data_IF_329025136543
#
_entry.id   IF_329025136543
#
_cell.length_a   1.000
_cell.length_b   1.000
_cell.length_c   1.000
_cell.angle_alpha   90.00
_cell.angle_beta   90.00
_cell.angle_gamma   90.00
#
_symmetry.space_group_name_H-M   'P 1'
#
loop_
_entity.id
_entity.type
_entity.pdbx_description
1 polymer ?
#
# COMPACT_ATOMS: atom_id res chain seq x y z
N UNK A 1 31.78 16.71 0.86
CA UNK A 1 32.01 16.19 -0.48
C UNK A 1 32.38 14.67 -0.15
N UNK A 2 31.41 13.58 -0.50
CA UNK A 2 31.28 12.48 -0.59
C UNK A 2 31.32 11.94 -2.14
N UNK A 3 32.93 12.02 -2.72
CA UNK A 3 32.56 11.83 -3.93
C UNK A 3 33.93 10.80 -4.63
N UNK A 4 33.58 9.76 -3.85
CA UNK A 4 34.60 8.30 -4.23
C UNK A 4 33.46 7.22 -4.71
N UNK A 5 33.86 6.21 -5.82
CA UNK A 5 33.52 5.22 -5.81
C UNK A 5 33.33 4.15 -4.63
N UNK A 6 33.48 4.22 -3.38
CA UNK A 6 33.42 3.60 -2.20
C UNK A 6 32.00 3.96 -1.41
N UNK A 7 32.57 5.17 -1.37
CA UNK A 7 30.88 6.22 -0.47
C UNK A 7 29.70 5.64 -0.97
N UNK A 8 29.56 5.85 -2.58
CA UNK A 8 28.46 5.35 -3.48
C UNK A 8 27.88 3.90 -3.37
N UNK A 9 28.92 2.91 -3.47
CA UNK A 9 28.63 1.95 -3.24
C UNK A 9 28.10 1.14 -2.21
N UNK A 10 29.12 1.93 -0.95
CA UNK A 10 28.53 1.56 0.70
C UNK A 10 26.99 2.46 0.44
N UNK A 11 26.52 3.41 0.34
CA UNK A 11 25.11 3.92 0.69
C UNK A 11 24.19 2.63 -0.48
N UNK A 12 24.69 3.18 -1.35
CA UNK A 12 23.79 1.54 -2.61
C UNK A 12 23.57 0.08 -1.76
N UNK A 13 24.41 -0.10 -1.07
CA UNK A 13 24.42 -1.36 -0.09
C UNK A 13 23.65 -0.93 1.25
N UNK A 14 23.28 -0.31 1.53
CA UNK A 14 22.99 0.23 3.12
C UNK A 14 21.71 0.39 2.23
N UNK A 15 21.23 0.71 1.19
CA UNK A 15 19.56 1.36 0.72
C UNK A 15 19.33 0.04 0.22
N UNK A 16 20.19 -1.08 -0.13
CA UNK A 16 19.21 -2.33 -0.40
C UNK A 16 19.18 -3.01 0.20
N UNK A 17 20.07 -3.20 1.67
CA UNK A 17 19.87 -3.95 2.95
C UNK A 17 18.42 -3.24 3.37
N UNK A 18 18.19 -1.72 3.57
CA UNK A 18 16.98 -1.03 4.10
C UNK A 18 15.44 -1.67 3.16
N UNK A 19 15.30 -1.62 2.20
CA UNK A 19 14.62 -2.30 1.13
C UNK A 19 14.06 -3.54 1.01
N UNK A 20 15.26 -4.68 1.56
CA UNK A 20 14.90 -5.98 2.09
C UNK A 20 13.93 -5.71 4.10
N UNK A 21 14.36 -5.00 4.86
CA UNK A 21 13.94 -4.89 5.64
C UNK A 21 12.04 -4.72 5.52
N UNK A 22 11.94 -3.51 4.69
CA UNK A 22 10.62 -2.68 4.34
C UNK A 22 10.24 -3.73 3.84
N UNK A 23 10.48 -4.76 2.92
CA UNK A 23 10.22 -5.68 2.19
C UNK A 23 9.14 -7.17 3.16
N UNK A 24 10.05 -7.22 4.03
CA UNK A 24 9.90 -8.04 5.37
C UNK A 24 8.35 -7.64 5.69
N UNK A 25 8.63 -6.30 6.21
CA UNK A 25 7.35 -5.89 7.54
C UNK A 25 6.39 -5.69 6.22
N UNK A 26 6.66 -5.38 5.00
CA UNK A 26 5.14 -5.23 3.86
C UNK A 26 4.54 -6.56 4.14
N UNK A 27 5.50 -7.53 3.80
CA UNK A 27 4.53 -8.88 3.58
C UNK A 27 4.27 -9.53 5.08
N UNK A 28 5.10 -9.17 5.90
CA UNK A 28 4.06 -9.57 7.55
C UNK A 28 2.98 -8.61 7.63
N UNK A 29 2.84 -7.59 7.34
CA UNK A 29 1.56 -6.83 7.96
C UNK A 29 0.64 -7.15 6.45
N UNK A 30 1.07 -7.60 5.62
CA UNK A 30 0.20 -8.17 4.60
C UNK A 30 -0.65 -9.62 4.78
N UNK A 31 0.47 -10.53 5.56
CA UNK A 31 -0.05 -11.89 6.01
C UNK A 31 -0.58 -11.61 7.52
N UNK A 32 -0.46 -10.88 8.57
CA UNK A 32 -1.47 -10.71 9.60
C UNK A 32 -2.70 -9.87 9.40
N UNK A 33 -2.48 -8.87 8.49
CA UNK A 33 -4.21 -8.17 7.83
C UNK A 33 -4.91 -9.81 7.34
N UNK A 34 -4.26 -10.54 6.41
CA UNK A 34 -5.03 -12.06 6.23
C UNK A 34 -5.92 -12.55 7.39
N UNK A 35 -4.98 -12.33 7.98
CA UNK A 35 -4.82 -13.56 9.38
C UNK A 35 -6.00 -13.19 10.57
N UNK A 36 -6.04 -11.41 11.13
CA UNK A 36 -6.42 -10.81 11.57
C UNK A 36 -8.51 -10.52 11.13
N UNK A 37 -8.53 -10.62 10.49
CA UNK A 37 -9.83 -10.74 9.55
C UNK A 37 -10.04 -9.04 9.42
N UNK A 38 -8.93 -8.76 9.55
CA UNK A 38 -9.51 -6.99 9.29
C UNK A 38 -9.97 -7.01 7.41
N UNK A 39 -10.64 -6.00 7.66
CA UNK A 39 -11.25 -5.66 6.25
C UNK A 39 -10.62 -4.78 5.47
N UNK A 40 -9.57 -5.73 5.15
CA UNK A 40 -8.96 -5.30 3.68
C UNK A 40 -9.21 -5.59 2.61
N UNK A 41 -9.52 -4.92 1.55
CA UNK A 41 -9.97 -5.92 0.28
C UNK A 41 -8.90 -6.06 -0.07
N UNK A 42 -9.49 -7.54 -0.66
CA UNK A 42 -8.48 -8.13 -1.68
C UNK A 42 -7.50 -7.63 -2.62
N UNK A 43 -7.78 -6.54 -3.51
CA UNK A 43 -6.45 -5.94 -4.18
C UNK A 43 -5.98 -5.10 -3.19
N UNK A 44 -5.84 -4.85 -2.28
CA UNK A 44 -4.83 -3.91 -1.66
C UNK A 44 -4.46 -4.65 -0.12
N UNK A 45 -4.79 -5.80 -0.14
CA UNK A 45 -3.65 -7.00 0.39
C UNK A 45 -2.48 -7.47 -1.07
N UNK A 46 -3.36 -8.01 -2.06
CA UNK A 46 -2.59 -8.40 -3.39
C UNK A 46 -1.71 -6.65 -3.23
N UNK A 47 -1.79 -5.85 -3.50
CA UNK A 47 -0.75 -4.58 -3.49
C UNK A 47 0.15 -4.42 -2.79
N UNK A 48 -0.12 -4.68 -1.66
CA UNK A 48 1.13 -4.72 -0.69
C UNK A 48 2.23 -5.84 -0.41
N UNK A 49 1.17 -6.71 -0.75
CA UNK A 49 2.41 -8.33 -0.89
C UNK A 49 3.37 -8.31 -2.72
N UNK A 50 2.68 -7.60 -3.43
CA UNK A 50 2.96 -7.12 -4.63
C UNK A 50 4.47 -6.22 -4.57
N UNK A 51 4.46 -5.27 -3.98
CA UNK A 51 5.26 -4.24 -3.52
C UNK A 51 6.75 -4.89 -2.59
N UNK A 52 5.96 -6.18 -1.68
CA UNK A 52 7.16 -6.65 -0.91
C UNK A 52 8.14 -7.78 -2.02
N UNK A 53 7.75 -8.37 -2.51
CA UNK A 53 8.09 -9.29 -3.57
C UNK A 53 8.94 -8.27 -4.27
N UNK A 54 8.28 -7.48 -5.13
CA UNK A 54 9.24 -6.50 -5.77
C UNK A 54 10.43 -5.86 -5.31
N UNK A 55 10.09 -5.08 -4.09
CA UNK A 55 11.46 -4.88 -3.41
C UNK A 55 12.16 -5.72 -3.19
N UNK A 56 11.70 -7.25 -3.13
CA UNK A 56 13.10 -7.89 -2.67
C UNK A 56 13.91 -8.20 -4.03
N UNK A 57 12.98 -8.37 -4.92
CA UNK A 57 13.25 -9.00 -6.39
C UNK A 57 14.93 -7.78 -6.88
N UNK A 58 14.25 -6.12 -6.71
CA UNK A 58 15.18 -5.03 -6.91
C UNK A 58 16.53 -4.88 -6.14
N UNK A 59 15.78 -5.61 -4.76
CA UNK A 59 17.09 -5.49 -3.48
C UNK A 59 18.15 -6.43 -4.20
N UNK A 60 17.92 -7.35 -4.56
CA UNK A 60 18.94 -8.93 -4.85
C UNK A 60 19.65 -8.29 -6.23
N UNK A 61 18.96 -7.52 -7.02
CA UNK A 61 19.58 -7.42 -8.33
C UNK A 61 20.60 -5.85 -7.77
N UNK A 62 20.12 -4.93 -7.10
CA UNK A 62 20.93 -4.37 -6.54
C UNK A 62 21.85 -4.39 -5.51
N UNK A 63 22.05 -5.44 -4.74
CA UNK A 63 23.24 -5.98 -3.82
C UNK A 63 24.09 -6.77 -4.90
N UNK A 64 23.55 -7.46 -5.63
CA UNK A 64 24.50 -8.19 -6.73
C UNK A 64 24.98 -7.37 -8.11
N UNK A 65 24.48 -6.73 -8.36
CA UNK A 65 25.06 -5.38 -8.95
C UNK A 65 26.28 -4.37 -8.23
N UNK A 66 25.91 -4.64 -7.29
CA UNK A 66 26.86 -3.72 -6.42
C UNK A 66 28.62 -4.33 -5.85
N UNK A 67 27.79 -5.79 -5.62
CA UNK A 67 29.27 -6.58 -5.63
C UNK A 67 30.08 -7.20 -6.35
N UNK A 68 29.19 -7.80 -7.49
CA UNK A 68 29.71 -8.20 -8.83
C UNK A 68 30.39 -7.29 -9.85
N UNK A 69 30.12 -5.92 -9.55
CA UNK A 69 30.79 -4.95 -10.85
C UNK A 69 29.93 -5.50 -11.92
N UNK A 70 29.11 -5.98 -12.27
CA UNK A 70 28.54 -6.17 -13.68
C UNK A 70 27.39 -4.59 -13.94
N UNK A 71 28.62 -4.41 -14.95
CA UNK A 71 28.00 -3.40 -15.59
C UNK A 71 26.55 -3.04 -15.76
N UNK A 72 26.36 -4.26 -16.81
CA UNK A 72 25.11 -4.14 -17.49
C UNK A 72 23.47 -4.85 -15.97
N UNK A 73 23.91 -5.07 -15.30
CA UNK A 73 23.12 -5.61 -14.18
C UNK A 73 22.70 -4.21 -13.48
N UNK A 74 23.56 -3.22 -13.29
CA UNK A 74 23.46 -1.80 -12.58
C UNK A 74 22.79 -0.98 -13.37
N UNK A 75 22.14 -1.02 -15.10
CA UNK A 75 21.67 -0.63 -16.15
C UNK A 75 20.38 -0.88 -16.06
N UNK A 76 20.26 -2.33 -15.73
CA UNK A 76 18.54 -2.30 -15.62
C UNK A 76 18.04 -2.21 -14.46
N UNK A 77 18.99 -1.96 -12.84
CA UNK A 77 18.15 -1.68 -12.21
C UNK A 77 18.59 0.14 -12.31
N UNK A 78 18.96 0.47 -12.65
CA UNK A 78 18.48 2.24 -12.86
C UNK A 78 17.48 2.41 -13.57
N UNK A 79 17.11 1.69 -14.30
CA UNK A 79 16.13 1.58 -15.43
C UNK A 79 14.81 1.24 -14.76
N UNK A 80 14.65 -0.14 -13.83
CA UNK A 80 13.85 -0.52 -13.31
C UNK A 80 13.61 0.86 -12.26
N UNK A 81 14.42 1.14 -11.09
CA UNK A 81 13.94 2.42 -10.27
C UNK A 81 13.54 3.27 -11.11
N UNK A 82 13.90 4.00 -12.45
CA UNK A 82 13.39 5.15 -13.04
C UNK A 82 12.15 4.81 -13.12
N UNK A 83 11.57 3.43 -14.02
CA UNK A 83 10.25 3.37 -13.72
C UNK A 83 9.17 3.35 -12.78
N UNK A 84 9.81 3.18 -11.21
CA UNK A 84 9.07 3.15 -10.35
C UNK A 84 8.92 4.69 -10.33
N UNK A 85 10.04 5.81 -10.18
CA UNK A 85 10.18 6.80 -10.02
C UNK A 85 8.69 7.54 -10.72
N UNK A 86 8.90 7.12 -11.90
CA UNK A 86 8.17 7.37 -13.00
C UNK A 86 6.33 7.30 -12.68
N UNK A 87 6.50 6.10 -11.88
CA UNK A 87 4.84 5.65 -11.51
C UNK A 87 4.74 6.40 -10.09
N UNK A 88 5.46 6.20 -9.11
CA UNK A 88 4.97 7.01 -7.77
C UNK A 88 5.36 9.04 -8.34
N UNK A 89 5.57 9.23 -9.06
CA UNK A 89 5.32 10.51 -9.34
C UNK A 89 3.95 10.72 -10.01
N UNK A 90 3.48 10.04 -10.68
CA UNK A 90 2.53 9.94 -11.57
C UNK A 90 1.56 9.91 -10.30
N UNK A 91 1.63 9.08 -9.12
CA UNK A 91 0.70 8.77 -7.86
C UNK A 91 0.48 9.66 -7.47
N UNK A 92 1.73 10.77 -7.27
CA UNK A 92 1.75 11.66 -6.23
C UNK A 92 0.93 13.25 -7.04
N UNK A 93 1.13 12.82 -8.23
CA UNK A 93 0.62 13.87 -9.13
C UNK A 93 -1.41 13.81 -9.40
N UNK A 94 -1.56 12.54 -9.14
CA UNK A 94 -2.64 12.23 -9.10
C UNK A 94 -3.29 12.60 -7.68
N UNK A 95 -2.57 12.23 -7.46
CA UNK A 95 -3.23 12.56 -5.60
C UNK A 95 -3.36 14.01 -4.99
N UNK A 96 -2.37 14.91 -5.57
CA UNK A 96 -2.61 16.64 -5.32
C UNK A 96 -3.33 17.01 -6.67
N UNK A 97 -4.29 16.44 -7.78
CA UNK A 97 -4.98 16.69 -8.72
C UNK A 97 -6.38 16.56 -7.78
N UNK A 98 -6.53 15.62 -6.99
CA UNK A 98 -7.69 15.33 -6.65
C UNK A 98 -8.46 16.64 -5.94
N UNK A 99 -9.49 16.45 -6.13
CA UNK A 99 -10.09 17.80 -5.44
C UNK A 99 -11.24 17.56 -4.61
N UNK A 100 -11.80 18.01 -3.97
CA UNK A 100 -12.58 17.55 -2.57
C UNK A 100 -14.02 17.06 -3.12
N UNK A 101 -14.54 17.87 -4.55
CA UNK A 101 -15.52 17.28 -4.62
C UNK A 101 -15.71 15.95 -5.25
N UNK A 102 -13.93 15.67 -5.92
CA UNK A 102 -13.87 14.31 -7.01
C UNK A 102 -13.93 13.22 -5.80
N UNK A 103 -13.10 13.71 -5.25
CA UNK A 103 -12.76 12.91 -3.63
C UNK A 103 -14.63 12.44 -2.79
N UNK A 104 -15.44 13.27 -3.13
CA UNK A 104 -16.72 12.64 -2.72
C UNK A 104 -17.44 11.72 -3.25
N UNK A 105 -17.06 12.17 -4.79
CA UNK A 105 -17.97 11.12 -5.52
C UNK A 105 -17.14 10.11 -5.83
N UNK A 106 -16.24 9.66 -5.67
CA UNK A 106 -15.35 8.84 -5.10
C UNK A 106 -16.04 7.71 -4.19
N UNK A 107 -15.92 8.60 -3.57
CA UNK A 107 -16.46 7.91 -2.00
C UNK A 107 -18.25 7.38 -2.20
N UNK A 108 -18.78 8.40 -2.71
CA UNK A 108 -20.03 8.06 -3.25
C UNK A 108 -20.24 6.79 -3.76
N UNK A 109 -19.49 6.53 -4.93
CA UNK A 109 -19.53 5.64 -5.63
C UNK A 109 -18.97 4.13 -4.78
N UNK A 110 -17.99 4.60 -4.40
CA UNK A 110 -17.92 2.80 -3.11
C UNK A 110 -18.78 3.32 -2.17
N UNK A 111 -19.40 3.80 -1.76
CA UNK A 111 -20.50 3.26 -0.85
C UNK A 111 -21.81 3.04 -1.41
N UNK A 112 -22.27 3.55 -2.74
CA UNK A 112 -23.45 3.19 -3.46
C UNK A 112 -23.53 1.27 -3.82
N UNK A 113 -21.86 1.19 -4.15
CA UNK A 113 -20.99 -0.05 -4.38
C UNK A 113 -21.53 -1.43 -3.52
N UNK A 114 -21.13 -1.49 -2.06
CA UNK A 114 -20.73 -2.46 -1.49
C UNK A 114 -21.27 -1.67 -0.22
N UNK A 115 -22.60 -2.88 0.45
CA UNK A 115 -23.00 -3.24 1.43
C UNK A 115 -21.80 -3.52 2.88
N UNK A 116 -21.13 -4.19 2.01
CA UNK A 116 -19.92 -4.96 3.05
C UNK A 116 -18.93 -3.35 3.53
N UNK A 117 -18.67 -2.56 2.99
CA UNK A 117 -17.67 -1.72 3.05
C UNK A 117 -18.63 -0.62 3.63
N UNK A 118 -19.95 0.03 3.81
CA UNK A 118 -20.30 0.15 4.55
C UNK A 118 -20.37 -0.10 5.78
N UNK A 119 -20.75 -0.86 5.98
CA UNK A 119 -21.17 -1.56 7.07
C UNK A 119 -19.72 -1.84 8.45
N UNK A 120 -18.63 -1.84 7.16
CA UNK A 120 -17.04 -1.87 7.76
C UNK A 120 -16.78 -0.42 8.41
N UNK A 121 -16.96 0.66 7.35
CA UNK A 121 -16.65 1.72 7.83
C UNK A 121 -17.51 2.49 8.70
N UNK A 122 -18.99 2.17 8.34
CA UNK A 122 -19.54 3.16 9.78
C UNK A 122 -19.81 2.31 10.80
N UNK A 123 -18.61 0.39 11.38
CA UNK A 123 -18.62 0.14 12.15
C UNK A 123 -17.06 0.85 12.97
N UNK A 124 -16.46 0.97 12.02
CA UNK A 124 -15.08 1.20 12.14
C UNK A 124 -14.45 3.46 12.95
N UNK A 125 -15.44 3.87 12.01
CA UNK A 125 -15.80 5.24 12.49
C UNK A 125 -17.12 5.89 13.30
N UNK A 126 -17.58 4.46 13.78
CA UNK A 126 -18.53 4.77 14.48
C UNK A 126 -19.85 6.16 13.95
N UNK A 127 -19.93 5.77 13.00
CA UNK A 127 -20.91 6.64 12.61
C UNK A 127 -22.05 6.19 11.71
N UNK A 128 -23.42 6.95 10.91
CA UNK A 128 -24.05 6.12 9.98
C UNK A 128 -24.55 7.19 8.82
N UNK A 129 -24.98 6.09 7.88
CA UNK A 129 -25.09 7.31 6.24
C UNK A 129 -23.61 7.65 6.12
N UNK A 130 -24.00 8.20 4.80
CA UNK A 130 -22.88 9.01 3.79
C UNK A 130 -22.68 10.40 4.10
N UNK A 131 -23.69 10.70 4.12
CA UNK A 131 -23.69 12.65 4.18
C UNK A 131 -24.72 12.91 5.08
N UNK A 132 -24.99 12.57 7.08
CA UNK A 132 -25.73 12.60 7.76
C UNK A 132 -26.61 13.78 8.25
N UNK A 133 -27.11 14.61 7.16
CA UNK A 133 -28.08 15.42 7.72
C UNK A 133 -29.51 15.11 7.46
N UNK A 134 -30.13 13.94 8.21
CA UNK A 134 -31.38 13.49 8.98
C UNK A 134 -31.15 12.61 10.03
N UNK A 135 -32.44 12.73 10.87
CA UNK A 135 -32.98 12.23 11.75
C UNK A 135 -32.95 10.57 11.42
N UNK A 136 -32.96 9.83 10.72
CA UNK A 136 -33.78 8.52 10.17
C UNK A 136 -32.87 7.25 11.02
N UNK A 137 -33.78 7.16 11.77
CA UNK A 137 -33.54 5.63 12.79
C UNK A 137 -33.53 4.65 11.64
N UNK A 138 -32.41 4.19 11.34
CA UNK A 138 -31.82 2.62 10.54
C UNK A 138 -30.23 2.77 10.48
N UNK A 139 -29.96 2.80 11.54
CA UNK A 139 -28.76 2.05 11.88
C UNK A 139 -29.52 1.18 13.23
N UNK A 140 -30.07 0.09 12.76
CA UNK A 140 -30.37 -0.70 13.78
C UNK A 140 -28.98 -1.32 14.26
N UNK A 141 -28.44 -0.40 15.21
CA UNK A 141 -26.94 -1.61 15.40
C UNK A 141 -27.20 -2.63 15.41
N UNK A 142 -26.48 -3.54 14.43
CA UNK A 142 -26.60 -4.91 14.22
C UNK A 142 -26.13 -5.41 15.08
N UNK A 143 -27.73 -5.88 15.80
CA UNK A 143 -27.43 -7.26 16.88
C UNK A 143 -26.32 -7.55 16.71
N UNK A 144 -25.26 -8.22 17.20
CA UNK A 144 -24.32 -8.99 17.28
C UNK A 144 -24.87 -10.08 17.99
N UNK A 145 -25.96 -10.94 17.23
CA UNK A 145 -26.07 -11.90 17.80
C UNK A 145 -25.19 -13.03 17.60
N UNK A 146 -24.53 -13.01 19.09
CA UNK A 146 -23.05 -14.20 19.45
C UNK A 146 -23.56 -15.61 19.26
N UNK A 147 -24.84 -15.69 18.64
CA UNK A 147 -25.69 -17.23 19.06
C UNK A 147 -25.26 -18.05 17.61
N UNK A 148 -24.66 -17.46 16.41
CA UNK A 148 -24.27 -18.06 15.36
C UNK A 148 -22.78 -18.49 15.60
N UNK A 149 -21.97 -17.96 16.31
CA UNK A 149 -20.15 -18.01 15.94
C UNK A 149 -20.35 -19.53 17.52
N UNK A 150 -21.31 -20.46 17.84
CA UNK A 150 -20.67 -21.66 18.77
C UNK A 150 -21.74 -22.75 17.89
#
# INVERSE_FOLDING_TARGET
>A
MCGGFTCSKNALTALNILYIMVAFILIGVAAYGQAASVVMNLPIIGGILACGILLIMISILGLIGAVKHHQVMLFFYMVILFLLFLIQFSIACAALAVNSTQQERLAQQGWNRSETVRQTVQKSFSCCGFDSHSNSTACNAIEVNFYYIF
#
